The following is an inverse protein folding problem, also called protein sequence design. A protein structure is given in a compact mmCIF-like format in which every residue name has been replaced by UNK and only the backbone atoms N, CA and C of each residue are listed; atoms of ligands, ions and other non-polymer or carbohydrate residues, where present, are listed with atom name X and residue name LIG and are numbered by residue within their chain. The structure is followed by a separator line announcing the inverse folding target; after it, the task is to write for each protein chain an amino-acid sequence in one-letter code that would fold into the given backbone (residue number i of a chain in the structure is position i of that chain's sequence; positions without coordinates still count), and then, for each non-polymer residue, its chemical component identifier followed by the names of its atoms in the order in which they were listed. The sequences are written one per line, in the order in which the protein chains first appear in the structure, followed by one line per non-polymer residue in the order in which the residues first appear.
data_IF_090144769434
#
_entry.id   IF_090144769434
#
_cell.length_a   1.000
_cell.length_b   1.000
_cell.length_c   1.000
_cell.angle_alpha   90.00
_cell.angle_beta   90.00
_cell.angle_gamma   90.00
#
_symmetry.space_group_name_H-M   'P 1'
#
loop_
_entity.id
_entity.type
_entity.pdbx_description
1 polymer ?
#
# COMPACT_ATOMS: atom_id res chain seq x y z
N UNK A 1 -33.16 38.35 -30.36
CA UNK A 1 -32.29 39.31 -30.04
C UNK A 1 -32.30 38.59 -28.43
N UNK A 2 -31.40 38.49 -27.61
CA UNK A 2 -30.37 39.60 -26.70
C UNK A 2 -30.99 39.37 -25.32
N UNK A 3 -30.61 39.15 -24.20
CA UNK A 3 -29.41 39.51 -23.40
C UNK A 3 -29.95 38.55 -21.82
N UNK A 4 -28.97 37.92 -21.16
CA UNK A 4 -27.58 38.65 -20.90
C UNK A 4 -27.52 37.05 -20.09
N UNK A 5 -26.55 36.33 -19.88
CA UNK A 5 -25.21 35.61 -19.18
C UNK A 5 -25.15 37.17 -17.82
N UNK A 6 -25.79 36.45 -16.55
CA UNK A 6 -24.95 37.17 -15.85
C UNK A 6 -23.28 36.66 -15.33
N UNK A 7 -22.41 37.41 -15.33
CA UNK A 7 -21.03 37.09 -14.76
C UNK A 7 -21.23 37.11 -13.44
N UNK A 8 -20.77 36.02 -12.56
CA UNK A 8 -20.44 35.79 -11.13
C UNK A 8 -18.60 36.64 -10.69
N UNK A 9 -19.05 37.62 -10.17
CA UNK A 9 -17.77 38.76 -10.19
C UNK A 9 -16.92 37.59 -9.28
N UNK A 10 -15.52 37.36 -9.48
CA UNK A 10 -14.87 36.80 -9.15
C UNK A 10 -14.05 38.20 -7.99
N UNK A 11 -13.87 37.58 -6.75
CA UNK A 11 -13.79 38.44 -5.89
C UNK A 11 -12.55 38.23 -5.27
N UNK A 12 -11.40 38.42 -6.65
CA UNK A 12 -9.86 38.60 -6.10
C UNK A 12 -9.12 40.01 -5.67
N UNK A 13 -9.59 40.34 -4.26
CA UNK A 13 -9.39 41.55 -3.93
C UNK A 13 -7.74 41.49 -3.62
N UNK A 14 -7.16 42.13 -4.43
CA UNK A 14 -5.54 42.63 -4.67
C UNK A 14 -5.10 43.50 -2.89
N UNK A 15 -4.93 42.14 -2.05
CA UNK A 15 -4.17 42.97 -1.13
C UNK A 15 -2.95 43.56 -1.10
N UNK A 16 -2.97 44.70 -1.21
CA UNK A 16 -1.54 45.36 -1.60
C UNK A 16 -0.83 45.24 -0.40
N UNK A 17 0.56 45.12 0.01
CA UNK A 17 1.76 44.85 0.41
C UNK A 17 1.94 46.27 1.44
N UNK A 18 1.53 46.33 2.57
CA UNK A 18 2.22 47.32 3.55
C UNK A 18 3.20 46.52 3.89
N UNK A 19 3.84 47.72 4.21
CA UNK A 19 5.24 47.79 4.86
C UNK A 19 5.37 47.05 6.10
N UNK A 20 6.41 45.72 6.77
CA UNK A 20 7.03 45.59 7.92
C UNK A 20 7.84 46.00 8.92
N UNK A 21 7.12 47.00 9.61
CA UNK A 21 7.58 47.54 10.80
C UNK A 21 7.97 46.44 11.92
N UNK A 22 9.20 46.24 12.39
CA UNK A 22 9.61 45.29 13.51
C UNK A 22 9.04 45.76 15.01
N UNK A 23 8.12 45.07 15.51
CA UNK A 23 8.08 45.53 17.34
C UNK A 23 7.12 45.40 17.86
N UNK A 24 6.07 44.41 17.31
CA UNK A 24 4.87 44.05 17.93
C UNK A 24 3.94 42.69 16.98
N UNK A 25 3.82 42.43 18.62
CA UNK A 25 2.70 41.10 17.87
C UNK A 25 1.27 41.81 18.05
N UNK A 26 1.09 42.18 16.93
CA UNK A 26 -0.40 42.67 16.64
C UNK A 26 -1.39 41.39 16.68
N UNK A 27 -2.00 41.07 17.46
CA UNK A 27 -3.27 40.02 17.04
C UNK A 27 -4.42 40.18 16.42
N UNK A 28 -3.80 40.22 15.09
CA UNK A 28 -5.38 40.16 14.39
C UNK A 28 -6.25 39.21 14.37
N UNK A 29 -7.63 39.67 15.17
CA UNK A 29 -8.35 38.86 15.70
C UNK A 29 -9.37 39.13 14.48
N UNK A 30 -9.31 38.22 13.66
CA UNK A 30 -10.73 37.98 12.10
C UNK A 30 -11.49 37.80 12.95
N UNK A 31 -12.54 38.83 13.35
CA UNK A 31 -13.98 38.45 13.62
C UNK A 31 -15.04 37.75 12.37
N UNK A 32 -14.68 36.26 12.02
CA UNK A 32 -15.53 35.81 11.12
C UNK A 32 -16.30 35.37 11.67
N UNK A 33 -17.96 36.23 10.53
CA UNK A 33 -18.93 35.70 10.95
C UNK A 33 -19.58 34.82 10.92
N UNK A 34 -19.85 33.85 11.82
CA UNK A 34 -19.89 32.55 11.75
C UNK A 34 -21.26 32.28 11.64
N UNK A 35 -21.96 31.65 10.18
CA UNK A 35 -23.46 32.08 9.95
C UNK A 35 -24.00 30.78 10.12
N UNK A 36 -24.34 30.59 11.30
CA UNK A 36 -25.35 29.45 11.81
C UNK A 36 -26.06 28.66 9.94
N UNK A 37 -25.81 27.90 9.63
CA UNK A 37 -26.30 27.08 8.84
C UNK A 37 -27.65 26.88 9.19
N UNK A 38 -28.37 26.98 7.96
CA UNK A 38 -30.25 27.01 8.13
C UNK A 38 -30.42 25.87 8.49
N UNK A 39 -31.04 25.27 8.84
CA UNK A 39 -31.58 23.62 8.61
C UNK A 39 -32.64 23.80 7.54
N UNK A 40 -32.81 23.06 6.26
CA UNK A 40 -33.22 23.00 5.58
C UNK A 40 -34.43 21.77 5.55
N UNK A 41 -35.80 22.15 6.29
CA UNK A 41 -36.46 21.17 6.77
C UNK A 41 -36.63 20.02 5.52
N UNK A 42 -36.94 20.43 4.22
CA UNK A 42 -36.79 19.91 2.86
C UNK A 42 -36.13 18.97 2.60
N UNK A 43 -35.09 19.33 2.79
CA UNK A 43 -33.53 18.51 2.52
C UNK A 43 -33.43 17.28 3.54
N UNK A 44 -34.59 17.49 4.68
CA UNK A 44 -34.38 16.60 6.09
C UNK A 44 -35.15 15.66 5.99
N UNK A 45 -36.32 16.06 5.45
CA UNK A 45 -38.01 15.06 4.97
C UNK A 45 -37.24 14.17 3.44
N UNK A 46 -36.58 14.88 2.98
CA UNK A 46 -36.20 13.84 1.56
C UNK A 46 -35.36 13.35 2.15
N UNK A 47 -34.34 13.25 2.88
CA UNK A 47 -32.86 12.46 3.16
C UNK A 47 -33.77 11.16 4.23
N UNK A 48 -34.74 11.59 5.11
CA UNK A 48 -35.53 10.68 6.18
C UNK A 48 -36.39 9.92 4.81
N UNK A 49 -37.32 10.21 4.19
CA UNK A 49 -37.70 9.33 3.36
C UNK A 49 -37.29 8.50 2.54
N UNK A 50 -36.14 8.89 1.92
CA UNK A 50 -34.77 8.18 1.33
C UNK A 50 -34.82 6.70 2.30
N UNK A 51 -34.43 7.48 3.14
CA UNK A 51 -33.49 6.53 4.43
C UNK A 51 -34.81 5.08 4.88
N UNK A 52 -35.87 5.76 4.92
CA UNK A 52 -37.05 4.99 5.65
C UNK A 52 -37.26 4.20 4.57
N UNK A 53 -37.53 4.59 2.80
CA UNK A 53 -37.30 3.06 2.32
C UNK A 53 -36.24 2.77 1.81
N UNK A 54 -35.00 3.07 1.91
CA UNK A 54 -33.62 1.87 1.81
C UNK A 54 -33.89 1.31 2.52
N UNK A 55 -34.39 1.44 4.27
CA UNK A 55 -34.32 0.87 5.09
C UNK A 55 -35.77 -0.77 5.31
N UNK A 56 -36.60 0.22 4.36
CA UNK A 56 -37.88 -1.10 4.10
C UNK A 56 -37.45 -2.17 3.13
N UNK A 57 -36.79 -1.19 2.35
CA UNK A 57 -35.58 -2.79 0.89
C UNK A 57 -35.23 -3.57 1.68
N UNK A 58 -34.23 -3.03 2.72
CA UNK A 58 -33.45 -4.06 3.10
C UNK A 58 -33.86 -4.89 4.00
N UNK A 59 -35.16 -4.85 5.08
CA UNK A 59 -35.76 -5.53 6.01
C UNK A 59 -36.72 -6.56 4.55
N UNK A 60 -36.89 -6.15 3.62
CA UNK A 60 -37.77 -6.85 2.99
C UNK A 60 -37.06 -8.13 2.02
N UNK A 61 -35.26 -7.36 1.11
CA UNK A 61 -34.91 -8.28 0.65
C UNK A 61 -33.85 -8.98 1.55
N UNK A 62 -32.87 -8.65 3.17
CA UNK A 62 -32.35 -9.72 3.00
C UNK A 62 -32.70 -9.42 4.67
N UNK A 63 -33.32 -9.21 5.77
CA UNK A 63 -33.35 -9.35 7.04
C UNK A 63 -35.13 -10.57 6.71
N UNK A 64 -35.98 -10.11 6.29
CA UNK A 64 -37.16 -10.76 6.36
C UNK A 64 -36.57 -12.19 5.67
N UNK A 65 -36.07 -12.87 4.31
CA UNK A 65 -35.76 -14.04 3.94
C UNK A 65 -34.92 -15.08 5.09
N UNK A 66 -34.14 -14.04 5.62
CA UNK A 66 -33.21 -14.58 6.15
C UNK A 66 -33.50 -14.91 7.74
N UNK A 67 -34.57 -13.90 8.57
CA UNK A 67 -35.01 -14.76 9.47
C UNK A 67 -36.27 -16.14 9.51
N UNK A 68 -36.84 -15.88 8.21
CA UNK A 68 -38.10 -16.86 7.44
C UNK A 68 -37.45 -18.22 7.37
N UNK A 69 -35.96 -17.88 7.17
CA UNK A 69 -35.12 -19.69 6.72
C UNK A 69 -34.79 -20.01 8.01
N UNK A 70 -34.29 -19.32 9.41
CA UNK A 70 -33.72 -19.62 10.75
C UNK A 70 -35.27 -20.26 10.95
N UNK A 71 -36.44 -19.41 10.91
CA UNK A 71 -37.77 -19.99 12.07
C UNK A 71 -38.20 -21.14 11.19
N UNK A 72 -37.84 -21.56 9.92
CA UNK A 72 -38.08 -22.83 9.30
C UNK A 72 -37.60 -23.88 9.58
N UNK A 73 -36.08 -23.69 10.09
CA UNK A 73 -34.98 -24.93 10.37
C UNK A 73 -35.21 -24.82 11.57
N UNK A 74 -35.74 -23.98 12.48
CA UNK A 74 -36.24 -24.06 13.98
C UNK A 74 -37.22 -24.98 14.33
N UNK A 75 -38.28 -24.87 13.45
CA UNK A 75 -39.92 -25.41 13.06
C UNK A 75 -39.63 -26.32 12.67
N UNK A 76 -38.33 -27.29 12.06
CA UNK A 76 -38.26 -28.51 11.41
C UNK A 76 -37.38 -29.52 11.99
N UNK A 77 -37.15 -29.15 13.17
CA UNK A 77 -36.70 -29.65 14.60
C UNK A 77 -37.97 -30.72 15.17
N UNK A 78 -36.99 -31.40 15.81
CA UNK A 78 -38.16 -33.09 16.53
C UNK A 78 -38.68 -31.95 18.01
N UNK A 79 -39.80 -32.14 18.26
CA UNK A 79 -40.10 -31.58 19.65
C UNK A 79 -39.37 -31.97 20.49
N UNK A 80 -38.34 -32.87 20.76
CA UNK A 80 -37.74 -33.40 21.51
C UNK A 80 -36.40 -32.21 21.55
N UNK A 81 -35.81 -32.38 20.01
CA UNK A 81 -34.70 -31.55 19.67
C UNK A 81 -34.78 -30.15 20.21
N UNK A 82 -36.08 -29.37 19.45
CA UNK A 82 -36.59 -28.17 20.45
C UNK A 82 -36.20 -28.12 21.81
N UNK A 83 -36.86 -28.93 22.41
CA UNK A 83 -36.64 -28.56 23.81
C UNK A 83 -35.46 -28.59 24.70
N UNK A 84 -34.21 -29.48 23.81
CA UNK A 84 -33.23 -29.69 24.27
C UNK A 84 -32.49 -28.30 23.49
N UNK A 85 -32.71 -28.33 22.23
CA UNK A 85 -31.95 -26.62 21.86
C UNK A 85 -32.64 -25.67 23.46
N UNK A 86 -33.82 -25.08 23.41
CA UNK A 86 -34.14 -24.59 24.23
C UNK A 86 -33.50 -24.54 25.92
N UNK A 87 -33.36 -25.83 26.33
CA UNK A 87 -33.01 -25.82 27.51
C UNK A 87 -30.94 -25.55 27.58
N UNK A 88 -30.32 -26.14 26.32
CA UNK A 88 -28.79 -25.57 25.85
C UNK A 88 -29.02 -23.93 26.02
N UNK A 89 -29.86 -23.12 25.29
CA UNK A 89 -30.42 -22.15 24.91
C UNK A 89 -30.12 -21.50 26.33
N UNK A 90 -30.86 -22.13 27.25
CA UNK A 90 -31.06 -21.17 28.72
C UNK A 90 -30.15 -21.46 29.66
N UNK A 91 -29.39 -22.57 29.58
CA UNK A 91 -28.24 -23.27 30.46
C UNK A 91 -26.63 -22.61 29.77
N UNK A 92 -26.79 -22.63 28.56
CA UNK A 92 -25.21 -22.25 28.08
C UNK A 92 -24.82 -20.53 28.37
N UNK A 93 -24.11 -20.48 29.99
CA UNK A 93 -23.44 -19.24 29.65
C UNK A 93 -22.64 -18.82 28.40
N UNK A 94 -22.86 -18.37 27.51
CA UNK A 94 -22.74 -17.37 25.88
C UNK A 94 -21.66 -17.30 26.89
N UNK A 95 -20.62 -18.41 25.23
CA UNK A 95 -19.43 -18.31 25.38
C UNK A 95 -18.81 -16.52 24.56
N UNK A 96 -18.11 -16.31 24.92
CA UNK A 96 -17.80 -14.61 24.61
C UNK A 96 -17.60 -14.42 22.95
N UNK A 97 -18.95 -13.86 22.25
CA UNK A 97 -18.98 -14.20 20.89
C UNK A 97 -18.38 -13.36 20.26
N UNK A 98 -17.01 -12.93 19.55
CA UNK A 98 -16.54 -11.92 18.79
C UNK A 98 -17.43 -11.75 17.49
N UNK A 99 -18.32 -10.57 17.17
CA UNK A 99 -18.54 -10.28 15.53
C UNK A 99 -17.53 -9.21 14.90
N UNK A 100 -16.25 -9.25 14.33
CA UNK A 100 -15.85 -8.48 13.84
C UNK A 100 -16.55 -7.54 12.71
N UNK A 101 -16.64 -6.08 12.94
CA UNK A 101 -16.78 -5.33 11.67
C UNK A 101 -16.37 -5.06 10.81
N UNK A 102 -16.06 -5.23 9.24
CA UNK A 102 -15.56 -4.58 8.17
C UNK A 102 -15.05 -3.22 8.36
N UNK A 103 -13.78 -3.64 7.77
CA UNK A 103 -13.50 -1.78 7.53
C UNK A 103 -12.91 -1.18 9.00
N UNK A 104 -13.24 -1.71 10.24
CA UNK A 104 -12.77 -1.26 11.64
C UNK A 104 -11.42 -1.58 11.87
N UNK A 105 -10.88 -2.00 11.10
CA UNK A 105 -9.48 -2.72 11.31
C UNK A 105 -7.91 -2.06 11.56
N UNK A 106 -7.80 -1.95 12.46
CA UNK A 106 -6.64 -0.80 12.46
C UNK A 106 -5.50 -1.67 13.15
N UNK A 107 -4.32 -1.11 11.91
CA UNK A 107 -2.87 -1.43 12.41
C UNK A 107 -2.27 -0.33 13.21
N UNK A 108 -1.71 -1.16 14.59
CA UNK A 108 -1.10 -0.86 15.24
C UNK A 108 0.04 -1.53 15.41
N UNK A 109 1.24 -0.19 15.59
CA UNK A 109 2.59 -0.22 15.93
C UNK A 109 2.76 -1.04 17.00
N UNK A 110 3.57 -1.61 17.18
CA UNK A 110 4.28 -2.09 18.70
C UNK A 110 5.44 -0.99 19.31
N UNK A 111 5.44 -1.48 20.34
CA UNK A 111 7.00 -0.49 20.57
C UNK A 111 8.06 -1.28 20.41
N UNK A 112 9.33 -0.47 20.59
CA UNK A 112 10.74 -1.45 20.44
C UNK A 112 10.69 -2.29 21.14
N UNK A 113 11.35 -3.54 20.54
CA UNK A 113 12.24 -4.74 21.52
C UNK A 113 12.68 -4.35 23.01
N UNK A 114 12.00 -5.09 23.83
CA UNK A 114 12.68 -5.35 25.20
C UNK A 114 14.02 -5.89 25.26
N UNK A 115 15.23 -5.55 25.58
CA UNK A 115 16.07 -6.70 26.06
C UNK A 115 15.42 -8.13 26.50
N UNK A 116 14.45 -7.69 27.86
CA UNK A 116 13.81 -9.01 28.32
C UNK A 116 12.90 -9.76 27.33
N UNK A 117 12.31 -9.37 26.08
CA UNK A 117 12.04 -9.86 25.41
C UNK A 117 12.39 -11.43 24.78
N UNK A 118 11.62 -12.22 24.90
CA UNK A 118 12.37 -14.00 24.59
C UNK A 118 12.16 -13.53 22.83
N UNK A 119 11.86 -13.27 22.17
CA UNK A 119 12.03 -12.60 21.14
C UNK A 119 13.26 -12.38 20.20
N UNK A 120 13.85 -11.10 21.21
CA UNK A 120 14.64 -10.39 20.76
C UNK A 120 16.00 -10.85 21.38
N UNK A 121 16.13 -12.08 22.89
CA UNK A 121 16.90 -12.95 22.92
C UNK A 121 17.47 -14.01 22.04
N UNK A 122 15.91 -14.65 21.16
CA UNK A 122 16.83 -15.22 20.09
C UNK A 122 17.42 -14.52 18.55
N UNK A 123 17.23 -13.38 18.68
CA UNK A 123 17.49 -12.57 17.49
C UNK A 123 19.00 -12.26 17.67
N UNK A 124 19.51 -12.21 19.46
CA UNK A 124 20.63 -12.04 19.45
C UNK A 124 21.45 -13.33 19.67
N UNK A 125 21.04 -14.23 19.61
CA UNK A 125 21.52 -15.49 19.82
C UNK A 125 21.97 -15.75 18.39
N UNK A 126 20.63 -15.94 17.46
CA UNK A 126 20.98 -16.23 16.27
C UNK A 126 22.31 -14.74 15.29
N UNK A 127 22.49 -13.62 16.15
CA UNK A 127 23.12 -12.84 15.75
C UNK A 127 24.54 -13.13 15.82
N UNK A 128 24.92 -13.90 16.90
CA UNK A 128 26.15 -14.42 17.84
C UNK A 128 26.76 -15.53 16.81
N UNK A 129 25.53 -16.29 16.40
CA UNK A 129 25.71 -17.80 16.14
C UNK A 129 26.06 -17.78 14.18
N UNK A 130 27.19 -17.31 13.87
CA UNK A 130 27.66 -17.20 12.27
C UNK A 130 27.63 -18.56 11.65
N UNK A 131 28.20 -19.78 11.97
CA UNK A 131 27.64 -21.11 11.63
C UNK A 131 26.07 -21.17 10.91
N UNK A 132 24.87 -20.89 11.99
CA UNK A 132 23.70 -20.86 11.78
C UNK A 132 23.30 -19.78 10.63
N UNK A 133 23.66 -18.58 11.09
CA UNK A 133 23.35 -17.42 9.88
C UNK A 133 23.71 -18.19 8.18
N UNK A 134 24.72 -18.93 8.51
CA UNK A 134 25.53 -19.57 6.73
C UNK A 134 25.03 -20.55 6.22
N UNK A 135 23.56 -21.14 7.87
CA UNK A 135 23.21 -22.61 6.89
C UNK A 135 21.77 -21.92 6.86
N UNK A 136 20.98 -20.94 7.51
CA UNK A 136 19.97 -19.91 6.86
C UNK A 136 20.01 -19.01 5.83
N UNK A 137 20.95 -18.66 5.04
CA UNK A 137 21.28 -18.35 3.98
C UNK A 137 21.69 -19.33 3.08
N UNK A 138 21.72 -20.44 2.85
CA UNK A 138 22.24 -21.46 2.29
C UNK A 138 20.55 -22.10 1.90
N UNK A 139 19.67 -22.38 3.21
CA UNK A 139 18.65 -22.87 2.64
C UNK A 139 18.16 -21.93 2.24
N UNK A 140 18.05 -20.83 2.53
CA UNK A 140 16.76 -20.06 1.98
C UNK A 140 17.34 -20.21 0.18
N UNK A 141 18.18 -19.89 -0.24
CA UNK A 141 18.58 -20.09 -1.17
C UNK A 141 18.30 -21.48 -2.52
N UNK A 142 18.65 -22.41 -1.63
CA UNK A 142 18.12 -23.64 -2.25
C UNK A 142 16.54 -23.68 -2.31
N UNK A 143 16.00 -22.84 -0.83
CA UNK A 143 14.67 -23.12 -1.23
C UNK A 143 14.02 -22.34 -2.78
N UNK A 144 15.04 -20.90 -2.72
CA UNK A 144 14.02 -20.45 -3.87
C UNK A 144 15.05 -20.77 -5.26
N UNK A 145 15.88 -21.75 -5.07
CA UNK A 145 16.09 -22.17 -6.08
C UNK A 145 14.77 -23.19 -6.95
N UNK A 146 14.58 -23.99 -5.91
CA UNK A 146 13.69 -25.71 -5.74
C UNK A 146 11.99 -24.70 -6.18
N UNK A 147 12.17 -23.42 -5.52
CA UNK A 147 10.87 -22.71 -6.26
C UNK A 147 10.62 -22.16 -7.81
N UNK A 148 11.94 -21.74 -7.98
CA UNK A 148 12.21 -21.04 -9.29
C UNK A 148 12.49 -22.78 -10.33
N UNK A 149 12.77 -23.53 -9.97
CA UNK A 149 12.88 -24.69 -10.72
C UNK A 149 11.17 -25.14 -10.66
N UNK A 150 10.46 -25.09 -9.80
CA UNK A 150 9.39 -25.71 -10.16
C UNK A 150 8.04 -24.77 -10.82
N UNK A 151 8.64 -23.62 -11.20
CA UNK A 151 8.24 -22.15 -11.58
C UNK A 151 8.04 -22.74 -13.32
N UNK A 152 6.63 -22.85 -13.83
CA UNK A 152 7.32 -23.33 -15.44
C UNK A 152 7.45 -22.30 -16.49
N UNK A 153 7.18 -21.03 -16.09
CA UNK A 153 6.92 -20.05 -16.53
C UNK A 153 8.68 -19.33 -16.95
N UNK A 154 8.99 -19.97 -15.79
CA UNK A 154 10.69 -19.12 -15.71
C UNK A 154 11.78 -20.64 -16.15
N UNK A 155 11.16 -21.49 -15.89
CA UNK A 155 11.89 -23.14 -16.20
C UNK A 155 12.00 -23.07 -17.95
N UNK A 156 10.41 -22.97 -18.65
CA UNK A 156 10.81 -22.99 -19.85
C UNK A 156 11.56 -21.75 -20.64
N UNK A 157 12.16 -20.64 -19.55
CA UNK A 157 12.87 -19.78 -20.55
C UNK A 157 14.17 -19.71 -20.20
N UNK A 158 14.47 -20.09 -18.46
CA UNK A 158 15.86 -20.18 -18.28
C UNK A 158 16.55 -21.71 -18.59
N UNK A 159 15.69 -22.71 -18.54
CA UNK A 159 15.98 -23.94 -18.60
C UNK A 159 15.84 -24.78 -17.09
N UNK A 160 15.88 -26.00 -16.93
CA UNK A 160 15.56 -26.93 -15.91
C UNK A 160 15.83 -27.08 -14.23
N UNK A 161 17.19 -26.40 -15.09
CA UNK A 161 18.43 -27.27 -13.57
C UNK A 161 19.36 -25.54 -13.60
N UNK A 162 19.34 -24.39 -12.93
CA UNK A 162 19.66 -23.38 -12.34
C UNK A 162 20.86 -23.82 -11.17
N UNK A 163 21.78 -23.51 -11.31
CA UNK A 163 22.95 -23.88 -10.47
C UNK A 163 23.14 -22.70 -9.70
N UNK A 164 22.87 -22.46 -8.63
CA UNK A 164 23.04 -21.27 -6.98
C UNK A 164 25.13 -20.67 -7.47
N UNK A 165 25.15 -20.27 -8.06
CA UNK A 165 26.45 -19.72 -7.97
C UNK A 165 27.05 -18.66 -7.19
N UNK A 166 26.37 -17.42 -7.07
CA UNK A 166 26.83 -16.34 -6.10
C UNK A 166 25.45 -15.69 -5.59
N UNK A 167 25.07 -15.82 -4.05
CA UNK A 167 23.91 -14.98 -3.80
C UNK A 167 24.56 -13.72 -2.64
N UNK A 168 23.68 -13.15 -2.36
CA UNK A 168 23.85 -12.10 -1.47
C UNK A 168 22.75 -11.77 -0.75
N UNK A 169 22.70 -12.82 0.42
CA UNK A 169 21.36 -12.18 1.60
C UNK A 169 22.09 -12.03 2.82
N UNK A 170 21.60 -10.90 2.95
CA UNK A 170 21.63 -10.21 4.48
C UNK A 170 20.57 -10.74 5.41
N UNK A 171 20.47 -10.69 6.63
CA UNK A 171 20.17 -10.91 7.98
C UNK A 171 20.04 -10.02 8.37
N UNK A 172 18.70 -9.36 8.82
CA UNK A 172 18.42 -7.72 9.15
C UNK A 172 17.11 -8.14 9.98
N UNK A 173 17.76 -7.73 11.82
CA UNK A 173 16.49 -8.02 12.68
C UNK A 173 16.16 -6.38 12.93
N UNK A 174 14.57 -6.71 12.55
CA UNK A 174 14.23 -5.54 12.67
C UNK A 174 14.17 -5.00 14.23
N UNK A 175 14.05 -3.61 14.57
CA UNK A 175 14.45 -3.01 15.80
C UNK A 175 12.97 -2.94 16.69
N UNK A 176 12.00 -3.20 16.01
CA UNK A 176 10.48 -3.30 16.36
C UNK A 176 9.78 -4.85 15.78
N UNK A 177 8.77 -5.10 16.77
CA UNK A 177 7.94 -6.61 16.46
C UNK A 177 7.24 -6.18 15.05
N UNK A 178 6.74 -6.93 13.97
CA UNK A 178 5.74 -6.61 13.26
C UNK A 178 4.39 -6.04 13.81
N UNK A 179 3.52 -5.00 13.21
CA UNK A 179 2.77 -4.31 14.19
C UNK A 179 1.28 -5.33 13.85
N UNK A 180 0.07 -5.37 14.90
CA UNK A 180 -0.81 -6.05 15.15
C UNK A 180 -2.05 -5.75 14.62
N UNK A 181 -3.19 -6.10 14.57
CA UNK A 181 -3.95 -5.62 13.59
C UNK A 181 -4.99 -5.71 14.86
N UNK A 182 -5.48 -4.82 15.07
CA UNK A 182 -7.03 -4.83 15.93
C UNK A 182 -8.65 -4.46 14.81
N UNK A 183 -9.32 -5.66 15.50
CA UNK A 183 -10.61 -5.33 14.92
C UNK A 183 -11.37 -4.56 15.91
N UNK A 184 -12.25 -3.61 15.66
CA UNK A 184 -13.61 -3.16 16.30
C UNK A 184 -14.06 -4.41 16.21
N UNK A 185 -15.49 -4.64 17.12
CA UNK A 185 -16.24 -5.45 16.59
C UNK A 185 -17.56 -5.40 18.14
N UNK A 186 -18.59 -5.85 18.00
CA UNK A 186 -19.64 -6.17 19.09
C UNK A 186 -18.74 -7.75 19.64
N UNK A 187 -18.60 -7.50 21.17
CA UNK A 187 -18.50 -8.56 22.26
C UNK A 187 -19.96 -9.08 22.50
N UNK A 188 -20.36 -10.36 22.48
CA UNK A 188 -21.35 -11.14 23.04
C UNK A 188 -20.96 -11.48 24.46
N UNK A 189 -21.47 -11.33 25.59
CA UNK A 189 -21.01 -11.84 27.01
C UNK A 189 -22.25 -11.85 27.49
N UNK A 190 -22.59 -12.61 28.89
CA UNK A 190 -23.58 -13.14 29.28
C UNK A 190 -24.47 -11.85 29.84
N UNK A 191 -23.51 -11.22 30.38
CA UNK A 191 -24.06 -9.69 30.82
C UNK A 191 -24.49 -8.58 29.77
N UNK A 192 -24.33 -8.67 28.91
CA UNK A 192 -24.67 -7.80 27.68
C UNK A 192 -23.67 -7.54 26.16
N UNK A 193 -24.27 -6.95 25.22
CA UNK A 193 -23.86 -6.90 24.09
C UNK A 193 -22.29 -5.55 24.48
N UNK A 194 -21.20 -5.46 24.26
CA UNK A 194 -20.08 -4.84 24.56
C UNK A 194 -19.58 -4.42 23.10
N UNK A 195 -19.15 -3.29 22.84
CA UNK A 195 -18.25 -2.99 21.72
C UNK A 195 -17.00 -2.88 22.11
N UNK A 196 -15.95 -3.98 21.60
CA UNK A 196 -15.07 -4.51 21.78
C UNK A 196 -13.81 -3.94 21.09
N UNK A 197 -12.50 -4.13 21.19
CA UNK A 197 -11.18 -4.33 20.03
C UNK A 197 -10.78 -5.93 20.52
N UNK A 198 -10.68 -6.27 19.15
CA UNK A 198 -9.62 -7.70 19.60
C UNK A 198 -9.02 -7.79 18.43
N UNK A 199 -7.28 -8.42 18.38
CA UNK A 199 -6.44 -8.53 17.94
C UNK A 199 -7.26 -9.60 16.63
N UNK A 200 -6.84 -9.39 16.05
CA UNK A 200 -6.81 -10.71 14.63
C UNK A 200 -5.94 -10.77 13.55
N UNK A 201 -5.68 -11.68 13.91
CA UNK A 201 -4.17 -12.53 13.08
C UNK A 201 -4.54 -11.39 11.36
N UNK A 202 -3.31 -11.41 11.18
CA UNK A 202 -2.34 -10.48 10.33
C UNK A 202 -2.33 -11.02 8.64
N UNK A 203 -2.56 -11.88 8.29
CA UNK A 203 -3.12 -13.07 7.45
C UNK A 203 -4.49 -12.84 6.81
N UNK A 204 -5.18 -13.18 7.63
CA UNK A 204 -6.80 -12.98 7.76
C UNK A 204 -6.88 -11.63 7.07
N UNK A 205 -6.80 -10.46 7.65
CA UNK A 205 -6.89 -9.06 7.70
C UNK A 205 -5.99 -8.81 6.18
N UNK A 206 -4.74 -9.53 5.71
CA UNK A 206 -4.88 -8.94 4.29
C UNK A 206 -5.51 -9.92 3.15
N UNK A 207 -5.75 -11.02 3.51
CA UNK A 207 -6.75 -11.33 2.68
C UNK A 207 -8.11 -10.75 2.73
N UNK A 208 -8.82 -10.69 3.29
CA UNK A 208 -9.58 -9.21 3.64
C UNK A 208 -9.51 -7.96 3.12
N UNK A 209 -8.77 -7.32 2.73
CA UNK A 209 -8.42 -6.12 2.60
C UNK A 209 -8.23 -6.78 0.67
N UNK A 210 -7.26 -7.28 0.42
CA UNK A 210 -7.59 -7.84 -1.13
C UNK A 210 -8.66 -8.16 -1.40
N UNK A 211 -9.49 -8.67 -0.94
CA UNK A 211 -10.66 -9.09 -1.20
C UNK A 211 -11.56 -8.02 -1.54
N UNK A 212 -11.76 -7.09 -0.47
CA UNK A 212 -12.26 -5.67 -0.17
C UNK A 212 -11.93 -4.78 -1.48
N UNK A 213 -10.35 -4.37 -1.75
CA UNK A 213 -9.83 -3.69 -2.50
C UNK A 213 -8.93 -4.10 -3.95
N UNK A 214 -9.15 -5.05 -4.52
CA UNK A 214 -8.20 -5.38 -5.86
C UNK A 214 -7.55 -4.20 -6.25
N UNK A 215 -6.15 -3.91 -5.42
CA UNK A 215 -5.54 -2.89 -5.96
C UNK A 215 -4.97 -3.42 -7.36
N UNK A 216 -4.59 -4.41 -7.62
CA UNK A 216 -4.16 -4.75 -9.42
C UNK A 216 -5.16 -5.04 -10.07
N UNK A 217 -6.29 -5.29 -10.22
CA UNK A 217 -7.60 -5.21 -10.70
C UNK A 217 -7.96 -3.45 -11.10
N UNK A 218 -8.04 -2.99 -9.93
CA UNK A 218 -8.32 -1.38 -10.47
C UNK A 218 -6.98 -0.45 -10.60
N UNK A 219 -5.72 -0.83 -10.66
CA UNK A 219 -4.68 -0.67 -11.85
C UNK A 219 -4.25 -1.05 -13.27
N UNK A 220 -4.61 -2.40 -13.70
CA UNK A 220 -4.61 -2.63 -14.72
C UNK A 220 -5.62 -2.24 -15.62
N UNK A 221 -6.97 -2.10 -14.77
CA UNK A 221 -8.12 -1.67 -15.86
C UNK A 221 -8.01 0.09 -15.71
N UNK A 222 -7.52 0.20 -15.11
CA UNK A 222 -7.10 2.30 -15.04
C UNK A 222 -5.75 2.31 -16.16
N UNK A 223 -4.71 1.81 -16.13
CA UNK A 223 -4.13 1.50 -17.30
C UNK A 223 -4.33 1.08 -18.71
N UNK A 224 -5.31 0.06 -18.82
CA UNK A 224 -5.65 -0.41 -20.14
C UNK A 224 -6.72 0.83 -20.19
N UNK A 225 -8.05 1.11 -19.76
CA UNK A 225 -8.73 2.60 -19.85
C UNK A 225 -8.02 3.79 -20.40
N UNK A 226 -7.39 4.07 -19.40
CA UNK A 226 -6.12 5.24 -20.15
C UNK A 226 -5.10 4.86 -21.57
N UNK A 227 -4.76 3.77 -21.55
CA UNK A 227 -4.25 3.72 -22.69
C UNK A 227 -5.16 3.50 -23.84
N UNK A 228 -6.13 2.91 -24.01
CA UNK A 228 -6.90 3.17 -25.09
C UNK A 228 -7.67 4.49 -25.36
N UNK A 229 -8.13 5.42 -24.14
CA UNK A 229 -8.27 6.92 -24.33
C UNK A 229 -7.26 7.54 -25.14
N UNK A 230 -6.17 7.43 -24.42
CA UNK A 230 -4.99 7.59 -25.42
C UNK A 230 -4.71 7.58 -26.98
N UNK A 231 -5.01 6.15 -27.25
CA UNK A 231 -5.57 5.52 -28.80
C UNK A 231 -6.43 6.65 -29.35
N UNK A 232 -7.42 6.52 -28.77
CA UNK A 232 -8.64 7.17 -29.38
C UNK A 232 -8.56 8.62 -29.68
N UNK A 233 -7.68 9.50 -28.57
CA UNK A 233 -7.23 10.63 -28.58
C UNK A 233 -6.48 10.97 -30.06
N UNK A 234 -5.68 10.01 -30.58
CA UNK A 234 -4.16 10.45 -30.65
C UNK A 234 -4.73 10.13 -32.79
N UNK A 235 -5.79 9.01 -32.26
CA UNK A 235 -6.56 8.71 -33.74
C UNK A 235 -7.39 10.01 -34.18
N UNK A 236 -8.21 10.57 -33.10
CA UNK A 236 -8.87 11.94 -33.34
C UNK A 236 -7.76 12.80 -33.97
N UNK A 237 -6.99 12.86 -33.36
CA UNK A 237 -6.00 14.14 -33.41
C UNK A 237 -5.49 14.02 -34.88
N UNK A 238 -5.14 12.75 -35.36
CA UNK A 238 -4.97 12.35 -36.79
C UNK A 238 -5.92 12.58 -37.69
N UNK A 239 -6.92 12.27 -37.32
CA UNK A 239 -8.42 12.65 -38.47
C UNK A 239 -7.82 14.27 -37.98
N UNK A 240 -7.97 14.98 -37.34
CA UNK A 240 -8.21 16.51 -36.96
C UNK A 240 -6.97 17.08 -38.01
N UNK A 241 -6.31 16.61 -38.85
CA UNK A 241 -4.79 16.95 -39.33
C UNK A 241 -3.69 17.50 -38.15
N UNK A 242 -4.23 17.25 -37.14
CA UNK A 242 -2.53 17.30 -35.85
C UNK A 242 -1.72 16.85 -36.05
N UNK A 243 -0.58 16.38 -36.85
CA UNK A 243 0.86 15.68 -37.29
C UNK A 243 1.07 15.13 -35.73
N UNK A 244 0.26 14.54 -34.69
CA UNK A 244 0.91 14.46 -33.49
C UNK A 244 2.25 13.08 -33.93
N UNK A 245 3.60 13.94 -33.72
CA UNK A 245 5.11 12.99 -33.56
C UNK A 245 4.83 12.04 -32.61
N UNK A 246 5.24 10.81 -33.07
CA UNK A 246 5.10 9.32 -32.68
C UNK A 246 4.86 9.42 -31.12
N UNK A 247 3.84 9.00 -30.49
CA UNK A 247 3.56 9.02 -28.89
C UNK A 247 4.11 6.99 -28.71
N UNK A 248 5.24 6.67 -29.30
CA UNK A 248 5.90 5.33 -29.05
C UNK A 248 5.66 4.80 -27.13
N UNK A 249 4.29 4.50 -26.91
CA UNK A 249 3.69 3.81 -25.77
C UNK A 249 3.04 2.76 -26.26
N UNK A 250 3.46 1.80 -27.27
CA UNK A 250 3.15 0.50 -27.09
C UNK A 250 3.69 -0.41 -26.18
N UNK A 251 2.63 -0.69 -25.03
CA UNK A 251 3.39 -2.32 -24.39
C UNK A 251 3.70 -3.37 -25.15
N UNK A 252 5.31 -3.73 -25.21
CA UNK A 252 5.87 -4.42 -26.34
C UNK A 252 5.21 -5.66 -26.10
N UNK A 253 4.50 -6.17 -27.11
CA UNK A 253 3.78 -7.73 -27.57
C UNK A 253 4.60 -8.71 -26.17
N UNK A 254 4.71 -9.30 -25.47
CA UNK A 254 5.15 -10.39 -25.03
C UNK A 254 5.30 -11.60 -26.37
N UNK A 255 6.45 -11.41 -26.62
CA UNK A 255 6.42 -12.29 -27.83
C UNK A 255 7.17 -11.82 -29.26
N UNK A 256 8.58 -12.07 -29.52
CA UNK A 256 9.11 -11.60 -30.65
C UNK A 256 9.83 -10.57 -30.43
N UNK A 257 11.24 -10.31 -30.09
CA UNK A 257 11.97 -9.39 -29.66
C UNK A 257 12.85 -9.77 -31.14
N UNK A 258 12.78 -9.41 -32.21
CA UNK A 258 13.71 -9.18 -33.37
C UNK A 258 15.04 -8.49 -33.08
N UNK A 259 16.20 -9.10 -32.60
CA UNK A 259 17.41 -8.96 -32.67
C UNK A 259 17.64 -7.60 -33.96
N UNK A 260 17.89 -6.05 -33.57
CA UNK A 260 18.49 -5.15 -34.28
C UNK A 260 19.34 -4.78 -33.92
N UNK A 261 20.93 -5.13 -34.72
CA UNK A 261 21.95 -4.84 -33.96
C UNK A 261 21.75 -2.77 -34.35
N UNK A 262 22.36 -2.66 -33.14
CA UNK A 262 23.31 -1.33 -33.21
C UNK A 262 24.17 -1.47 -32.24
N UNK A 263 24.91 -1.90 -33.31
CA UNK A 263 27.20 -1.85 -33.29
C UNK A 263 27.13 -0.02 -33.00
N UNK A 264 28.01 0.27 -32.15
CA UNK A 264 28.94 1.79 -32.33
C UNK A 264 28.06 2.63 -31.40
N UNK A 265 28.81 3.13 -30.32
CA UNK A 265 30.24 3.47 -30.14
C UNK A 265 30.00 4.49 -28.17
N UNK A 266 31.24 3.58 -27.47
CA UNK A 266 31.18 4.87 -26.60
C UNK A 266 31.12 4.13 -25.40
N UNK A 267 32.34 4.33 -23.81
CA UNK A 267 32.28 4.06 -22.49
C UNK A 267 31.51 4.82 -21.79
N UNK A 268 30.10 4.45 -21.54
CA UNK A 268 29.24 5.22 -20.38
C UNK A 268 30.03 5.69 -19.36
N UNK A 269 29.86 7.03 -18.52
CA UNK A 269 30.81 7.12 -17.36
C UNK A 269 30.10 6.53 -16.19
N UNK A 270 30.83 5.95 -15.50
CA UNK A 270 30.06 5.37 -14.42
C UNK A 270 30.19 6.61 -12.80
N UNK A 271 29.41 7.66 -12.97
CA UNK A 271 28.82 8.28 -12.10
C UNK A 271 28.04 7.47 -11.01
N UNK A 272 28.39 7.42 -9.70
CA UNK A 272 27.58 7.22 -8.26
C UNK A 272 27.88 5.73 -8.46
N UNK A 273 29.05 5.41 -8.08
CA UNK A 273 29.50 4.55 -7.43
C UNK A 273 30.09 4.97 -5.71
N UNK A 274 29.90 5.11 -4.79
CA UNK A 274 30.38 5.20 -3.30
C UNK A 274 32.06 4.60 -3.01
N UNK A 275 32.89 4.72 -3.01
CA UNK A 275 33.68 3.22 -1.73
C UNK A 275 33.79 3.75 -0.31
N UNK A 276 33.85 3.02 0.05
CA UNK A 276 33.75 2.81 1.90
C UNK A 276 34.39 4.01 2.50
N UNK A 277 35.01 4.60 1.92
CA UNK A 277 35.56 6.13 2.51
C UNK A 277 35.47 7.05 1.87
N UNK A 278 34.39 7.78 1.94
CA UNK A 278 33.61 8.79 1.32
C UNK A 278 34.33 10.29 1.07
N UNK A 279 35.27 9.85 -0.06
CA UNK A 279 35.66 10.31 -0.81
C UNK A 279 35.76 10.85 -2.89
N UNK A 280 34.98 11.89 -3.15
CA UNK A 280 34.53 11.58 -4.74
C UNK A 280 35.57 11.23 -5.73
N UNK A 281 35.25 10.72 -6.47
CA UNK A 281 36.45 9.84 -7.77
C UNK A 281 37.22 10.96 -8.52
N UNK A 282 36.72 12.22 -8.24
CA UNK A 282 36.95 12.89 -9.57
C UNK A 282 38.78 13.78 -9.25
N UNK A 283 39.14 13.35 -8.15
CA UNK A 283 40.67 13.72 -7.74
C UNK A 283 41.74 12.68 -7.85
N UNK A 284 40.96 11.47 -8.01
CA UNK A 284 41.94 10.34 -7.55
C UNK A 284 43.03 10.31 -9.41
N UNK A 285 42.87 10.73 -10.20
CA UNK A 285 43.37 10.82 -11.51
C UNK A 285 44.50 11.60 -11.21
N UNK A 286 44.28 13.22 -10.66
CA UNK A 286 45.33 14.43 -10.40
C UNK A 286 46.31 13.98 -9.31
N UNK A 287 46.09 12.87 -8.39
CA UNK A 287 47.05 12.78 -7.20
C UNK A 287 48.11 12.02 -7.44
N UNK A 288 48.21 11.03 -8.82
CA UNK A 288 48.58 9.91 -9.61
C UNK A 288 49.92 10.69 -10.53
N UNK A 289 49.47 11.81 -11.32
CA UNK A 289 50.08 12.57 -12.20
C UNK A 289 51.03 13.27 -11.30
N UNK A 290 50.39 14.20 -10.05
CA UNK A 290 51.41 15.26 -9.76
C UNK A 290 52.27 14.55 -9.12
N UNK A 291 52.28 13.01 -8.22
CA UNK A 291 53.41 12.15 -7.96
C UNK A 291 54.51 11.96 -8.76
N UNK A 292 53.93 12.00 -10.38
CA UNK A 292 54.65 11.47 -10.94
C UNK A 292 55.91 12.30 -11.49
N UNK A 293 55.23 13.48 -12.20
CA UNK A 293 55.53 14.80 -12.22
C UNK A 293 56.95 15.33 -11.10
N UNK A 294 56.58 15.11 -9.87
CA UNK A 294 57.50 15.43 -8.47
C UNK A 294 58.63 14.36 -8.55
N UNK A 295 58.33 13.33 -9.46
CA UNK A 295 59.52 12.06 -9.24
C UNK A 295 60.16 12.34 -10.62
N UNK A 296 60.01 12.83 -11.30
CA UNK A 296 60.28 12.80 -12.74
C UNK A 296 61.10 14.09 -12.00
N UNK A 297 61.16 15.12 -11.51
CA UNK A 297 61.62 16.70 -11.44
C UNK A 297 62.67 16.59 -10.39
N UNK A 298 62.60 15.35 -9.30
CA UNK A 298 64.04 14.90 -8.29
C UNK A 298 64.52 14.04 -9.07
N UNK A 299 64.77 14.05 -10.34
CA UNK A 299 65.34 12.72 -11.19
C UNK A 299 66.23 14.08 -12.25
N UNK A 300 66.13 14.95 -12.49
CA UNK A 300 66.88 15.71 -13.11
C UNK A 300 67.36 17.02 -12.87
N UNK A 301 67.45 17.01 -11.37
CA UNK A 301 68.52 18.32 -10.77
C UNK A 301 69.37 17.90 -9.85
N UNK A 302 70.58 17.61 -10.32
CA UNK A 302 71.84 17.52 -9.74
C UNK A 302 73.08 17.91 -11.52
N UNK A 303 74.21 18.77 -11.35
CA UNK A 303 74.46 19.89 -9.95
C UNK A 303 73.67 21.25 -9.75
#
# INVERSE_FOLDING_TARGET
MWRLLRPRASNIAARALAPKAPGQQTVVVQRVKVSKVKFNAKSFIIGAGTSIICWNLYWSTVLNPFLRHVDKEYDSLSAAEKKALDEEMDEEEIEPWFIPFPFTTKRVAQPPYKGTDPEWQQFVRISKDKKLQQQMRSDLADWVRVSIEAHPGIATRCGNAGKLRRYWLDIDFPYRPPPVHYSSGLLLEDDGLYWSNQPVDSLAVDRLRKILWPEAMTLSTWAFVSALARQHLADLSRMLGFETSQVALAFPPVGVRKEQSQKTEGPLTSADRQTTNGTPAHDASNVRDQKAFLESRKRKGEP
#
